data_IF_005568151582
#
_entry.id   IF_005568151582
#
_cell.length_a   1.000
_cell.length_b   1.000
_cell.length_c   1.000
_cell.angle_alpha   90.00
_cell.angle_beta   90.00
_cell.angle_gamma   90.00
#
_symmetry.space_group_name_H-M   'P 1'
#
loop_
_entity.id
_entity.type
_entity.pdbx_description
1 polymer ?
#
# COMPACT_ATOMS: atom_id res chain seq x y z
N UNK A 1 -1.34 5.60 -0.38
CA UNK A 1 -2.23 5.12 0.88
C UNK A 1 -3.40 6.02 0.95
N UNK A 2 -4.40 5.18 1.25
CA UNK A 2 -5.76 5.23 0.99
C UNK A 2 -6.21 6.46 2.59
N UNK A 3 -6.68 7.09 2.28
CA UNK A 3 -7.29 8.39 3.08
C UNK A 3 -8.60 8.13 2.72
N UNK A 4 -9.45 7.70 3.15
CA UNK A 4 -11.17 7.27 2.73
C UNK A 4 -11.05 7.77 4.26
N UNK A 5 -12.29 7.73 4.71
CA UNK A 5 -12.68 7.69 6.48
C UNK A 5 -12.53 6.98 7.23
N UNK A 6 -12.95 5.57 6.07
CA UNK A 6 -12.64 4.23 7.30
C UNK A 6 -10.71 4.23 7.94
N UNK A 7 -10.45 4.83 6.80
CA UNK A 7 -8.43 4.41 7.23
C UNK A 7 -7.99 5.73 7.91
N UNK A 8 -9.17 6.71 8.49
CA UNK A 8 -8.65 7.09 10.27
C UNK A 8 -7.79 6.66 10.86
N UNK A 9 -7.55 5.54 11.39
CA UNK A 9 -6.67 4.65 12.07
C UNK A 9 -5.44 4.57 11.47
N UNK A 10 -5.20 4.23 10.33
CA UNK A 10 -4.47 3.50 9.60
C UNK A 10 -3.44 4.40 8.87
N UNK A 11 -3.69 6.05 9.32
CA UNK A 11 -2.47 7.36 9.26
C UNK A 11 -1.46 6.95 9.58
N UNK A 12 -1.55 6.84 11.01
CA UNK A 12 -0.39 6.79 11.65
C UNK A 12 0.38 5.28 11.49
N UNK A 13 -0.55 4.20 10.68
CA UNK A 13 0.03 3.45 10.12
C UNK A 13 1.08 3.81 8.75
N UNK A 14 0.30 4.04 8.18
CA UNK A 14 1.26 4.92 7.02
C UNK A 14 2.34 6.21 7.15
N UNK A 15 2.14 6.88 8.33
CA UNK A 15 3.88 7.53 8.69
C UNK A 15 4.57 6.67 9.24
N UNK A 16 4.71 6.09 10.17
CA UNK A 16 5.62 5.10 10.58
C UNK A 16 6.71 4.16 9.12
N UNK A 17 5.51 3.96 8.41
CA UNK A 17 5.66 3.15 7.19
C UNK A 17 6.77 4.06 6.52
N UNK A 18 6.38 4.88 6.18
CA UNK A 18 7.08 6.21 5.51
C UNK A 18 8.31 6.68 5.97
N UNK A 19 8.17 6.79 7.41
CA UNK A 19 8.98 7.30 8.20
C UNK A 19 10.43 6.03 8.27
N UNK A 20 10.37 5.00 8.30
CA UNK A 20 11.12 3.91 8.32
C UNK A 20 11.41 3.68 6.97
N UNK A 21 10.79 3.83 5.77
CA UNK A 21 11.32 3.29 4.35
C UNK A 21 12.56 4.93 4.01
N UNK A 22 12.08 5.96 4.42
CA UNK A 22 12.66 6.44 4.08
C UNK A 22 14.06 7.08 5.05
N UNK A 23 13.96 6.20 5.88
CA UNK A 23 15.58 6.11 6.62
C UNK A 23 16.50 5.30 6.17
N UNK A 24 16.33 4.29 5.38
CA UNK A 24 16.85 3.66 4.58
C UNK A 24 17.86 4.27 3.71
N UNK A 25 19.15 4.05 3.54
CA UNK A 25 19.89 4.88 2.71
C UNK A 25 20.01 4.15 1.16
N UNK A 26 19.58 2.75 1.14
CA UNK A 26 19.71 1.84 0.18
C UNK A 26 18.08 1.57 -0.53
N UNK A 27 17.29 2.46 -0.36
CA UNK A 27 16.02 2.90 -1.01
C UNK A 27 15.44 4.20 -1.30
N UNK A 28 15.05 3.90 -2.53
CA UNK A 28 14.31 5.53 -3.27
C UNK A 28 13.02 5.16 -2.54
N UNK A 29 11.80 6.32 -2.14
CA UNK A 29 10.52 5.71 -1.18
C UNK A 29 10.21 7.25 -1.79
N UNK A 30 9.17 7.09 -2.35
CA UNK A 30 7.36 7.41 -2.56
C UNK A 30 6.64 7.96 -1.78
N UNK A 31 5.95 8.59 -1.21
CA UNK A 31 4.90 8.13 -0.40
C UNK A 31 3.71 9.31 -1.57
N UNK A 32 2.65 8.60 -1.49
CA UNK A 32 1.61 9.04 -2.32
C UNK A 32 0.15 8.71 -1.65
N UNK A 33 -0.30 10.12 -1.00
CA UNK A 33 -2.05 9.90 -0.32
C UNK A 33 -2.91 9.95 -1.63
N UNK A 34 -3.94 9.25 -1.46
CA UNK A 34 -5.29 9.57 -2.46
C UNK A 34 -6.67 9.91 -1.74
N UNK A 35 -7.47 10.12 -2.37
CA UNK A 35 -8.80 9.79 -2.11
C UNK A 35 -9.60 9.69 -4.00
N UNK A 36 -10.93 9.77 -3.70
CA UNK A 36 -11.62 10.07 -5.13
C UNK A 36 -11.50 10.88 -6.00
N UNK A 37 -10.86 11.91 -5.53
CA UNK A 37 -10.43 13.58 -6.44
C UNK A 37 -9.51 14.03 -6.51
N UNK A 38 -8.73 13.20 -5.75
CA UNK A 38 -7.21 13.88 -5.65
C UNK A 38 -6.13 12.88 -5.16
N UNK A 39 -4.86 13.15 -5.94
CA UNK A 39 -3.73 12.55 -5.43
C UNK A 39 -2.47 13.29 -5.19
N UNK A 40 -1.90 13.43 -3.91
CA UNK A 40 -1.46 14.09 -3.41
C UNK A 40 0.20 13.47 -2.62
N UNK A 41 1.33 13.91 -3.29
CA UNK A 41 2.84 13.69 -2.96
C UNK A 41 3.26 14.04 -2.13
N UNK A 42 3.38 13.19 -0.92
CA UNK A 42 4.13 13.23 0.18
C UNK A 42 5.38 12.52 0.64
N UNK A 43 5.81 12.61 -0.30
CA UNK A 43 7.83 12.17 -0.49
C UNK A 43 8.62 12.94 0.19
N UNK A 44 8.50 14.43 0.18
CA UNK A 44 9.01 15.28 0.97
C UNK A 44 8.68 15.55 2.33
N UNK A 45 7.51 14.78 2.46
CA UNK A 45 6.66 14.90 3.88
C UNK A 45 7.39 13.36 5.09
N UNK A 46 8.17 12.71 4.05
CA UNK A 46 8.39 11.13 4.24
C UNK A 46 9.86 11.09 5.16
N UNK A 47 10.10 12.36 5.21
CA UNK A 47 11.59 12.23 6.32
C UNK A 47 11.26 12.64 8.08
N UNK A 48 9.88 13.23 8.43
CA UNK A 48 9.25 13.43 9.41
C UNK A 48 8.02 12.64 9.70
N UNK A 49 7.68 12.13 10.45
CA UNK A 49 6.54 11.07 10.57
C UNK A 49 5.38 11.97 10.87
N UNK A 50 5.20 12.83 11.74
CA UNK A 50 4.27 13.80 12.45
C UNK A 50 4.07 14.76 10.77
N UNK A 51 4.94 15.06 10.22
CA UNK A 51 4.77 15.96 8.82
C UNK A 51 3.89 14.76 8.08
N UNK A 52 3.99 13.74 7.90
CA UNK A 52 3.01 12.81 7.20
C UNK A 52 1.86 12.67 7.77
N UNK A 53 1.47 12.86 9.21
CA UNK A 53 0.56 12.82 9.77
C UNK A 53 -0.64 13.92 9.75
N UNK A 54 0.16 15.00 10.06
CA UNK A 54 -0.57 16.28 9.51
C UNK A 54 -1.12 16.69 7.68
N UNK A 55 -0.03 16.04 6.83
CA UNK A 55 0.16 16.50 5.58
C UNK A 55 -1.02 16.39 4.98
N UNK A 56 -2.09 15.54 4.74
CA UNK A 56 -3.09 15.93 4.61
C UNK A 56 -4.44 14.59 4.58
N UNK A 57 -5.55 15.39 5.08
CA UNK A 57 -6.90 14.56 5.41
C UNK A 57 -7.66 14.80 4.25
N UNK A 58 -7.62 13.95 2.77
CA UNK A 58 -8.29 13.94 1.77
C UNK A 58 -9.86 13.37 2.12
N UNK A 59 -10.27 12.67 2.58
CA UNK A 59 -11.85 12.24 2.93
C UNK A 59 -12.37 11.96 1.94
N UNK A 60 -13.59 11.63 1.95
CA UNK A 60 -14.54 10.79 0.62
C UNK A 60 -14.01 9.20 0.34
N UNK A 61 -14.42 8.91 -1.02
CA UNK A 61 -14.49 7.75 -1.93
C UNK A 61 -13.05 7.24 -1.99
N UNK A 62 -12.67 6.50 -2.70
CA UNK A 62 -11.19 5.96 -3.08
C UNK A 62 -11.47 5.61 -4.52
N UNK A 63 -9.89 6.15 -5.09
CA UNK A 63 -9.96 5.35 -6.79
C UNK A 63 -8.35 5.06 -6.82
N UNK A 64 -8.26 3.42 -6.59
CA UNK A 64 -7.07 3.13 -6.55
C UNK A 64 -6.65 2.99 -7.74
N UNK A 65 -6.96 3.05 -8.87
CA UNK A 65 -6.84 3.42 -10.08
C UNK A 65 -5.97 4.33 -10.65
N UNK A 66 -6.52 5.52 -10.44
CA UNK A 66 -6.42 6.91 -10.21
C UNK A 66 -4.96 7.08 -9.69
N UNK A 67 -4.50 7.00 -8.32
CA UNK A 67 -3.57 6.61 -7.57
C UNK A 67 -2.88 5.20 -8.17
N UNK A 68 -2.94 4.72 -8.74
CA UNK A 68 -2.19 3.36 -9.44
C UNK A 68 -1.17 4.00 -10.28
N UNK A 69 -1.92 5.06 -11.22
CA UNK A 69 -1.52 5.46 -12.19
C UNK A 69 -0.76 6.78 -12.58
N UNK A 70 -1.09 7.39 -10.75
CA UNK A 70 -0.18 8.60 -10.57
C UNK A 70 1.17 7.97 -10.01
N UNK A 71 0.99 6.67 -9.13
CA UNK A 71 2.55 5.93 -8.72
C UNK A 71 3.80 5.42 -9.69
N UNK A 72 2.91 5.03 -11.26
CA UNK A 72 3.67 4.82 -11.93
C UNK A 72 4.62 4.62 -12.47
N UNK A 73 4.76 6.86 -12.45
CA UNK A 73 6.05 7.58 -12.95
C UNK A 73 7.29 7.11 -12.01
N UNK A 74 7.07 6.35 -10.72
CA UNK A 74 8.16 6.57 -9.90
C UNK A 74 8.79 5.16 -10.32
N UNK A 75 8.20 4.06 -10.69
CA UNK A 75 8.60 2.99 -11.11
C UNK A 75 9.65 2.31 -12.26
N UNK A 76 10.88 3.04 -12.18
CA UNK A 76 11.68 3.37 -13.03
C UNK A 76 12.27 1.77 -13.71
N UNK A 77 12.51 0.84 -12.66
CA UNK A 77 12.66 -0.05 -13.24
C UNK A 77 12.02 -1.61 -12.35
N UNK A 78 11.05 -2.14 -12.81
CA UNK A 78 10.58 -2.94 -12.37
C UNK A 78 10.41 -3.82 -11.22
N UNK A 79 11.57 -4.90 -11.47
CA UNK A 79 12.52 -5.39 -10.68
C UNK A 79 13.25 -5.42 -9.20
N UNK A 80 13.29 -4.22 -9.75
CA UNK A 80 13.40 -3.26 -8.26
C UNK A 80 12.47 -2.62 -7.86
N UNK A 81 11.36 -2.17 -8.00
CA UNK A 81 10.28 -1.82 -7.71
C UNK A 81 9.28 -2.52 -6.04
N UNK A 82 9.19 -1.88 -5.50
CA UNK A 82 8.11 -2.41 -4.27
C UNK A 82 7.41 -1.75 -4.69
N UNK A 83 5.69 -2.01 -4.39
CA UNK A 83 4.53 -1.23 -4.74
C UNK A 83 3.74 -1.54 -3.73
N UNK A 84 3.79 -1.13 -2.30
CA UNK A 84 3.07 -0.82 -1.24
C UNK A 84 1.15 -0.69 -1.15
N UNK A 85 0.02 -0.77 -0.76
CA UNK A 85 -0.92 -0.64 -0.98
C UNK A 85 -1.30 -0.44 0.07
N UNK A 86 -1.73 0.62 0.88
CA UNK A 86 -1.92 0.37 2.81
C UNK A 86 -3.40 0.94 2.45
N UNK A 87 -4.59 0.12 2.58
CA UNK A 87 -6.14 0.39 2.31
C UNK A 87 -6.63 -0.58 2.67
N UNK A 88 -8.36 -0.51 2.98
CA UNK A 88 -9.30 -1.90 3.35
C UNK A 88 -9.61 -2.12 2.00
N UNK A 89 -9.27 -1.48 0.52
CA UNK A 89 -9.75 -2.42 -0.26
C UNK A 89 -10.70 -1.83 -0.83
N UNK A 90 -11.95 -1.31 -0.32
CA UNK A 90 -13.97 -0.58 -0.47
C UNK A 90 -13.04 0.36 -1.98
N UNK A 91 -13.29 -0.10 -2.90
CA UNK A 91 -13.19 0.50 -4.12
C UNK A 91 -14.13 1.34 -3.90
N UNK A 92 -14.91 2.50 -4.16
CA UNK A 92 -16.02 2.82 -4.39
C UNK A 92 -15.75 3.61 -6.02
N UNK A 93 -15.19 3.50 -6.47
CA UNK A 93 -15.00 3.99 -7.88
C UNK A 93 -15.31 3.27 -8.66
N UNK A 94 -15.53 3.87 -10.19
CA UNK A 94 -16.24 2.43 -11.18
C UNK A 94 -15.12 1.86 -11.67
N UNK A 95 -13.77 2.63 -11.41
CA UNK A 95 -12.65 1.90 -11.52
C UNK A 95 -12.14 0.88 -11.63
N UNK A 96 -12.29 0.22 -10.58
CA UNK A 96 -12.07 -1.48 -9.91
C UNK A 96 -11.73 -2.48 -11.09
N UNK A 97 -12.31 -2.55 -12.20
CA UNK A 97 -11.77 -3.39 -12.92
C UNK A 97 -10.97 -3.11 -14.00
N UNK A 98 -10.62 -1.41 -14.26
CA UNK A 98 -9.66 -0.79 -14.58
C UNK A 98 -8.13 -1.04 -13.71
N UNK A 99 -8.69 -0.57 -12.21
CA UNK A 99 -7.26 -1.08 -11.24
C UNK A 99 -6.68 -2.43 -11.50
N UNK A 100 -7.86 -3.72 -11.42
CA UNK A 100 -7.31 -4.91 -11.43
C UNK A 100 -6.43 -5.34 -12.44
N UNK A 101 -6.68 -4.53 -13.68
CA UNK A 101 -5.92 -5.09 -14.82
C UNK A 101 -4.86 -4.31 -15.13
N UNK A 102 -4.71 -3.44 -14.37
CA UNK A 102 -3.64 -2.68 -14.02
C UNK A 102 -2.71 -2.84 -13.45
N UNK A 103 -3.19 -3.50 -11.68
CA UNK A 103 -2.13 -4.55 -11.10
C UNK A 103 -1.44 -5.65 -11.90
N UNK A 104 -2.25 -6.69 -12.46
CA UNK A 104 -2.39 -7.60 -13.67
C UNK A 104 -0.68 -7.10 -14.48
N UNK A 105 -0.93 -5.98 -14.96
CA UNK A 105 0.11 -5.50 -16.02
C UNK A 105 1.46 -4.91 -15.41
N UNK A 106 1.16 -4.30 -14.49
CA UNK A 106 2.52 -4.33 -13.49
C UNK A 106 3.27 -4.97 -12.83
N UNK A 107 2.78 -6.79 -12.39
CA UNK A 107 3.04 -7.60 -11.83
C UNK A 107 3.54 -8.41 -13.10
N UNK A 108 3.32 -8.56 -14.23
CA UNK A 108 3.71 -9.26 -15.13
C UNK A 108 5.04 -8.62 -15.49
N UNK A 109 5.36 -7.05 -15.77
CA UNK A 109 6.02 -6.51 -15.85
C UNK A 109 7.81 -6.75 -14.56
N UNK A 110 7.33 -7.52 -13.70
CA UNK A 110 8.38 -7.72 -12.41
C UNK A 110 8.26 -6.90 -11.25
N UNK A 111 6.89 -6.28 -11.28
CA UNK A 111 6.87 -4.93 -9.85
C UNK A 111 6.71 -6.50 -8.86
N UNK A 112 6.92 -6.18 -7.66
CA UNK A 112 6.55 -6.73 -6.53
C UNK A 112 5.48 -5.59 -5.86
N UNK A 113 4.32 -6.21 -5.60
CA UNK A 113 3.46 -5.25 -4.71
C UNK A 113 2.53 -6.11 -3.65
N UNK A 114 2.54 -5.48 -2.23
CA UNK A 114 1.57 -5.93 -1.61
C UNK A 114 0.90 -4.83 -0.92
N UNK A 115 -0.39 -5.61 -0.65
CA UNK A 115 -1.68 -4.41 0.09
C UNK A 115 -1.64 -5.12 1.43
N UNK A 116 -1.06 -4.23 2.31
CA UNK A 116 -1.26 -4.02 4.14
C UNK A 116 -2.59 -3.07 4.26
N UNK A 117 -3.44 -4.25 4.72
CA UNK A 117 -4.81 -4.10 5.52
C UNK A 117 -4.84 -3.59 6.70
N UNK A 118 -5.53 -2.21 6.61
CA UNK A 118 -5.16 -1.63 7.85
C UNK A 118 -5.97 -2.12 8.66
N UNK A 119 -5.07 -2.84 10.14
CA UNK A 119 -6.63 -3.34 11.39
C UNK A 119 -7.35 -2.28 12.09
N UNK A 120 -8.75 -2.52 12.12
CA UNK A 120 -9.38 -1.75 12.90
C UNK A 120 -8.82 -2.06 14.34
N UNK A 121 -9.40 -0.79 14.98
CA UNK A 121 -8.93 -1.27 16.97
C UNK A 121 -10.26 -1.81 17.46
N UNK A 122 -11.44 -2.15 16.97
CA UNK A 122 -11.99 -2.95 16.91
C UNK A 122 -11.72 -4.91 16.66
N UNK A 123 -10.34 -4.95 16.70
CA UNK A 123 -9.56 -6.66 16.39
C UNK A 123 -10.82 -7.19 15.09
N UNK A 124 -11.52 -6.61 14.54
CA UNK A 124 -12.00 -6.81 12.87
C UNK A 124 -11.39 -6.58 11.87
N UNK A 125 -10.72 -7.58 11.12
CA UNK A 125 -10.26 -6.91 10.14
C UNK A 125 -11.94 -6.72 8.88
N UNK A 126 -11.88 -5.27 8.94
CA UNK A 126 -12.96 -4.78 7.77
C UNK A 126 -12.55 -4.60 6.37
N UNK A 127 -12.58 -5.34 5.32
CA UNK A 127 -12.14 -5.53 4.37
C UNK A 127 -12.70 -6.13 3.19
N UNK A 128 -12.47 -5.08 1.84
CA UNK A 128 -12.84 -5.93 0.72
C UNK A 128 -12.46 -7.60 0.21
N UNK A 129 -12.74 -8.78 0.78
CA UNK A 129 -12.34 -9.70 0.24
C UNK A 129 -12.04 -10.42 -0.66
N UNK A 130 -13.38 -9.81 -1.61
CA UNK A 130 -13.32 -9.82 -2.81
C UNK A 130 -12.26 -9.45 -3.88
N UNK A 131 -11.90 -8.25 -3.67
CA UNK A 131 -10.71 -7.33 -4.46
C UNK A 131 -9.64 -8.07 -3.65
N UNK A 132 -9.91 -7.88 -2.58
CA UNK A 132 -8.66 -8.92 -1.85
C UNK A 132 -7.94 -10.32 -2.63
N UNK A 133 -8.57 -11.18 -2.73
CA UNK A 133 -8.76 -12.33 -3.69
C UNK A 133 -7.98 -12.28 -5.20
N UNK A 134 -9.07 -11.27 -5.90
CA UNK A 134 -8.64 -11.09 -7.39
C UNK A 134 -6.53 -10.84 -7.10
N UNK A 135 -6.56 -9.35 -5.84
CA UNK A 135 -5.00 -9.30 -6.27
C UNK A 135 -4.18 -10.70 -6.08
N UNK A 136 -4.38 -10.82 -4.78
CA UNK A 136 -4.10 -11.93 -4.33
C UNK A 136 -3.45 -13.44 -5.53
N UNK A 137 -4.34 -13.12 -6.40
CA UNK A 137 -4.29 -14.60 -7.41
C UNK A 137 -3.83 -13.67 -8.37
N UNK A 138 -3.03 -12.45 -8.55
CA UNK A 138 -2.47 -11.89 -9.67
C UNK A 138 -1.22 -11.88 -9.04
N UNK A 139 -0.69 -12.40 -7.28
CA UNK A 139 0.25 -12.30 -7.05
C UNK A 139 0.93 -11.17 -6.08
N UNK A 140 -0.20 -10.21 -5.67
CA UNK A 140 -0.31 -9.07 -4.54
C UNK A 140 -1.09 -10.00 -4.04
N UNK A 141 -0.49 -10.49 -2.50
CA UNK A 141 -1.00 -10.69 -1.30
C UNK A 141 -1.23 -9.50 -0.15
N UNK A 142 -2.52 -9.51 0.20
CA UNK A 142 -3.03 -8.83 0.99
C UNK A 142 -3.21 -9.62 2.48
N UNK A 143 -2.56 -8.51 3.46
CA UNK A 143 -2.31 -9.25 4.94
C UNK A 143 -2.63 -7.86 5.65
N UNK A 144 -3.13 -8.34 6.93
CA UNK A 144 -2.35 -7.40 8.26
C UNK A 144 -1.45 -7.61 8.46
N UNK A 145 -0.22 -6.41 8.93
CA UNK A 145 0.54 -6.68 9.34
C UNK A 145 1.14 -5.40 10.49
N UNK A 146 1.60 -5.74 11.63
CA UNK A 146 1.96 -4.18 12.12
C UNK A 146 3.13 -3.84 11.99
N UNK A 147 3.38 -2.58 12.15
CA UNK A 147 4.41 -2.14 11.91
C UNK A 147 5.61 -2.08 11.93
N UNK A 148 6.12 -2.65 13.07
CA UNK A 148 6.93 -3.45 13.76
C UNK A 148 7.87 -4.58 12.41
N UNK A 149 7.10 -4.96 11.67
CA UNK A 149 7.33 -6.22 11.02
C UNK A 149 7.69 -5.99 9.29
N UNK A 150 7.56 -4.13 9.24
CA UNK A 150 7.83 -3.84 8.05
C UNK A 150 9.55 -4.66 7.58
N UNK A 151 10.36 -4.55 7.87
CA UNK A 151 11.98 -4.94 8.23
C UNK A 151 11.62 -6.36 7.29
N UNK A 152 10.65 -7.30 8.00
CA UNK A 152 10.81 -8.77 7.86
C UNK A 152 10.17 -8.35 6.47
N UNK A 153 9.06 -7.76 6.11
CA UNK A 153 8.78 -8.21 4.50
C UNK A 153 9.67 -7.61 3.53
N UNK A 154 10.17 -6.31 4.11
CA UNK A 154 11.39 -5.80 3.28
C UNK A 154 12.27 -6.35 2.91
N UNK A 155 12.71 -7.30 4.13
CA UNK A 155 14.16 -8.41 3.86
C UNK A 155 13.20 -9.73 3.15
N UNK A 156 12.05 -9.58 2.92
CA UNK A 156 11.69 -10.96 1.92
C UNK A 156 11.65 -10.87 0.69
N UNK A 157 11.37 -9.23 0.48
CA UNK A 157 11.62 -8.54 -0.72
C UNK A 157 12.86 -8.69 -1.33
N UNK A 158 13.94 -8.21 -0.53
CA UNK A 158 14.76 -8.22 -1.13
C UNK A 158 16.09 -9.44 -1.18
N UNK A 159 15.15 -10.49 -0.31
CA UNK A 159 15.69 -11.63 -0.84
C UNK A 159 15.21 -12.41 -1.91
N UNK A 160 14.07 -11.64 -2.37
CA UNK A 160 13.29 -12.36 -3.61
C UNK A 160 12.48 -14.07 -3.09
N UNK A 161 12.09 -13.63 -1.31
CA UNK A 161 10.99 -14.77 -1.30
C UNK A 161 9.86 -14.94 -1.82
N UNK A 162 9.07 -15.88 -1.94
CA UNK A 162 7.58 -15.69 -2.04
C UNK A 162 6.79 -14.51 -0.93
N UNK A 163 5.92 -14.02 -1.55
CA UNK A 163 5.52 -12.89 -0.66
C UNK A 163 4.09 -13.26 0.07
N UNK A 164 4.04 -14.60 -0.42
CA UNK A 164 2.68 -14.96 -0.32
C UNK A 164 2.48 -16.32 0.87
N UNK A 165 4.15 -16.82 1.04
CA UNK A 165 4.41 -17.51 1.78
C UNK A 165 4.19 -16.88 3.18
N UNK A 166 5.04 -15.34 3.10
CA UNK A 166 5.35 -14.44 3.91
C UNK A 166 3.94 -14.15 4.75
N UNK A 167 2.89 -13.70 4.13
CA UNK A 167 2.15 -13.07 4.15
C UNK A 167 0.90 -14.10 5.20
N UNK A 168 1.43 -15.78 4.69
CA UNK A 168 0.55 -16.40 5.98
C UNK A 168 1.42 -16.58 7.11
N UNK A 169 2.68 -16.48 7.47
CA UNK A 169 4.00 -16.25 8.35
C UNK A 169 3.42 -15.21 8.82
N UNK A 170 3.14 -14.19 8.69
CA UNK A 170 2.65 -12.30 9.23
C UNK A 170 1.45 -12.56 9.77
N UNK A 171 0.31 -13.11 8.97
CA UNK A 171 -1.32 -12.99 9.05
C UNK A 171 -1.52 -12.35 10.60
N UNK A 172 -1.98 -11.64 11.30
CA UNK A 172 -2.69 -11.80 12.26
C UNK A 172 -3.69 -12.66 12.60
N UNK A 173 -4.08 -13.55 13.80
CA UNK A 173 -4.54 -14.49 14.11
C UNK A 173 -6.17 -13.72 14.37
#
# INVERSE_FOLDING_TARGET
MDQSGSMHSALIYGGIMGAILASMPAVETDVVAFNHKEVVDLTEHCVDPVDLLFGVQLGGAEDYWMATNYCERFMHTSSKTLYILIADLYDTSPNEKRFVRKMEHLLESGIRAVTLLAISDQGQPSYNENLAQKLSKLGMPCFGCVPDRLPELLAAVLKGNDLTKFASEVRLS
#
